data_IF_686890268612
#
_entry.id   IF_686890268612
#
_cell.length_a   1.000
_cell.length_b   1.000
_cell.length_c   1.000
_cell.angle_alpha   90.00
_cell.angle_beta   90.00
_cell.angle_gamma   90.00
#
_symmetry.space_group_name_H-M   'P 1'
#
loop_
_entity.id
_entity.type
_entity.pdbx_description
1 polymer ?
#
# COMPACT_ATOMS: atom_id res chain seq x y z
N UNK A 1 57.95 66.89 -10.56
CA UNK A 1 56.98 66.93 -10.14
C UNK A 1 55.65 65.81 -10.07
N UNK A 2 55.66 64.94 -9.69
CA UNK A 2 54.39 63.54 -9.34
C UNK A 2 54.28 63.23 -7.65
N UNK A 3 52.94 64.08 -7.25
CA UNK A 3 52.68 63.47 -5.49
C UNK A 3 52.16 61.90 -5.75
N UNK A 4 52.52 60.73 -4.97
CA UNK A 4 52.21 59.89 -5.21
C UNK A 4 50.66 59.66 -4.01
N UNK A 5 49.38 60.25 -4.21
CA UNK A 5 48.76 59.87 -2.93
C UNK A 5 48.11 58.44 -3.40
N UNK A 6 49.05 58.03 -2.00
CA UNK A 6 48.50 56.39 -1.84
C UNK A 6 46.67 56.90 -1.14
N UNK A 7 46.00 56.02 -1.86
CA UNK A 7 44.72 55.54 -0.87
C UNK A 7 44.77 54.48 -0.37
N UNK A 8 44.72 54.98 0.96
CA UNK A 8 44.50 53.65 2.12
C UNK A 8 42.85 53.28 2.19
N UNK A 9 42.93 52.27 1.64
CA UNK A 9 41.44 51.01 1.55
C UNK A 9 41.61 51.02 3.14
N UNK A 10 40.44 50.42 3.77
CA UNK A 10 40.52 50.25 5.27
C UNK A 10 40.33 48.81 4.68
N UNK A 11 41.18 47.83 5.83
CA UNK A 11 40.70 46.25 5.56
C UNK A 11 39.98 46.14 6.47
N UNK A 12 38.90 45.81 5.49
CA UNK A 12 37.59 45.28 6.54
C UNK A 12 38.20 43.63 6.91
N UNK A 13 37.77 43.77 8.57
CA UNK A 13 38.19 42.95 9.31
C UNK A 13 37.43 41.51 9.22
N UNK A 14 37.77 40.49 8.71
CA UNK A 14 37.26 39.03 8.61
C UNK A 14 36.56 38.59 9.22
N UNK A 15 36.33 39.20 10.71
CA UNK A 15 35.93 38.61 12.22
C UNK A 15 34.41 38.66 12.76
N UNK A 16 33.36 39.13 11.43
CA UNK A 16 32.14 39.39 11.33
C UNK A 16 31.34 38.83 11.21
N UNK A 17 31.75 37.38 11.09
CA UNK A 17 31.01 36.24 10.10
C UNK A 17 30.33 35.25 11.28
N UNK A 18 31.38 34.82 12.15
CA UNK A 18 30.92 33.84 13.17
C UNK A 18 30.00 34.04 14.28
N UNK A 19 29.76 35.56 14.38
CA UNK A 19 28.44 35.86 15.23
C UNK A 19 27.23 36.01 14.87
N UNK A 20 27.41 35.94 13.57
CA UNK A 20 26.39 35.94 12.58
C UNK A 20 25.37 34.76 12.23
N UNK A 21 26.93 33.81 11.89
CA UNK A 21 26.02 32.48 11.70
C UNK A 21 25.29 31.68 13.18
N UNK A 22 25.99 31.72 14.36
CA UNK A 22 25.53 31.63 15.95
C UNK A 22 24.53 32.21 15.56
N UNK A 23 24.06 33.23 15.69
CA UNK A 23 22.41 33.73 15.59
C UNK A 23 21.80 33.48 14.74
N UNK A 24 21.77 33.21 13.06
CA UNK A 24 21.13 32.28 12.27
C UNK A 24 21.19 30.75 12.85
N UNK A 25 21.71 30.48 13.11
CA UNK A 25 22.35 28.50 13.53
C UNK A 25 20.40 28.74 14.67
N UNK A 26 20.86 29.47 15.58
CA UNK A 26 19.74 29.50 16.87
C UNK A 26 18.40 29.82 15.91
N UNK A 27 18.37 30.38 15.53
CA UNK A 27 16.79 30.78 14.41
C UNK A 27 16.23 29.83 13.88
N UNK A 28 17.26 29.23 13.19
CA UNK A 28 17.01 28.11 12.57
C UNK A 28 16.61 26.77 12.94
N UNK A 29 17.16 26.73 14.19
CA UNK A 29 16.94 25.60 14.95
C UNK A 29 15.38 25.37 15.54
N UNK A 30 14.59 25.74 15.97
CA UNK A 30 13.05 25.62 16.16
C UNK A 30 12.21 25.30 14.64
N UNK A 31 12.80 25.60 13.79
CA UNK A 31 12.02 25.40 12.26
C UNK A 31 12.67 24.02 11.72
N UNK A 32 13.88 23.84 12.24
CA UNK A 32 14.52 21.90 11.69
C UNK A 32 13.75 21.33 12.48
N UNK A 33 13.28 21.44 14.16
CA UNK A 33 12.81 20.51 14.93
C UNK A 33 11.19 20.32 14.47
N UNK A 34 10.67 21.56 14.40
CA UNK A 34 9.40 21.55 13.60
C UNK A 34 9.13 20.26 12.67
N UNK A 35 10.41 20.76 11.39
CA UNK A 35 10.08 20.06 10.39
C UNK A 35 10.36 18.70 10.47
N UNK A 36 11.25 18.25 11.04
CA UNK A 36 11.76 17.31 11.71
C UNK A 36 10.45 16.37 12.35
N UNK A 37 9.96 16.97 13.05
CA UNK A 37 8.53 16.36 13.55
C UNK A 37 7.28 15.93 12.41
N UNK A 38 7.61 16.91 11.48
CA UNK A 38 6.32 16.81 10.79
C UNK A 38 6.43 15.98 10.23
N UNK A 39 8.20 15.66 9.72
CA UNK A 39 8.35 14.86 8.43
C UNK A 39 8.52 12.95 9.29
N UNK A 40 8.67 13.07 10.46
CA UNK A 40 8.45 12.09 11.29
C UNK A 40 6.69 12.05 11.52
N UNK A 41 5.96 12.63 11.62
CA UNK A 41 4.39 12.77 11.59
C UNK A 41 4.03 11.96 10.62
N UNK A 42 4.37 12.85 9.27
CA UNK A 42 3.84 12.33 7.92
C UNK A 42 4.42 10.73 7.85
N UNK A 43 5.50 10.52 7.76
CA UNK A 43 6.17 8.75 7.86
C UNK A 43 5.36 7.87 8.99
N UNK A 44 4.98 8.58 9.95
CA UNK A 44 4.24 7.75 11.23
C UNK A 44 2.51 7.79 10.21
N UNK A 45 1.89 8.33 9.25
CA UNK A 45 0.87 8.54 9.10
C UNK A 45 0.41 8.13 7.28
N UNK A 46 1.29 8.11 6.80
CA UNK A 46 1.43 7.11 5.37
C UNK A 46 1.54 6.06 5.22
N UNK A 47 1.05 4.83 4.64
CA UNK A 47 1.17 3.52 4.69
C UNK A 47 2.46 3.13 4.99
N UNK A 48 2.61 2.20 5.96
CA UNK A 48 3.72 1.35 5.74
C UNK A 48 4.33 0.76 4.68
N UNK A 49 5.83 0.66 4.69
CA UNK A 49 6.29 0.32 3.22
C UNK A 49 5.92 -0.96 2.89
N UNK A 50 5.66 -1.45 1.46
CA UNK A 50 5.35 -2.42 1.25
C UNK A 50 6.03 -3.67 1.61
N UNK A 51 5.29 -4.50 2.33
CA UNK A 51 6.34 -5.67 2.94
C UNK A 51 6.60 -6.25 1.47
N UNK A 52 8.07 -6.46 2.08
CA UNK A 52 9.53 -7.31 0.81
C UNK A 52 8.78 -8.68 1.24
N UNK A 53 7.82 -9.36 2.48
CA UNK A 53 7.34 -10.98 2.43
C UNK A 53 6.22 -10.99 2.42
N UNK A 54 5.19 -11.47 1.70
CA UNK A 54 3.94 -12.16 1.82
C UNK A 54 3.76 -13.84 1.75
N UNK A 55 2.50 -14.43 1.96
CA UNK A 55 2.77 -15.41 1.54
C UNK A 55 0.93 -15.76 1.26
N UNK A 56 1.27 -16.52 0.35
CA UNK A 56 -0.27 -17.61 -0.29
C UNK A 56 -0.04 -19.02 0.37
N UNK A 57 -1.40 -18.52 0.49
CA UNK A 57 -2.05 -20.30 0.83
C UNK A 57 -2.75 -20.76 -0.75
N UNK A 58 -1.90 -21.94 -0.84
CA UNK A 58 -2.23 -22.51 -2.30
C UNK A 58 -3.32 -24.00 -2.72
N UNK A 59 -2.35 -25.12 -2.25
CA UNK A 59 -3.40 -26.09 -2.71
C UNK A 59 -2.38 -27.41 -2.36
N UNK A 60 -2.92 -28.43 -2.81
CA UNK A 60 -2.01 -29.31 -2.76
C UNK A 60 -0.72 -29.66 -3.70
N UNK A 61 0.48 -30.38 -3.48
CA UNK A 61 1.67 -30.00 -4.02
C UNK A 61 1.39 -30.36 -5.79
N UNK A 62 1.01 -31.18 -5.81
CA UNK A 62 0.73 -31.33 -7.62
C UNK A 62 -0.81 -30.61 -8.25
N UNK A 63 -1.22 -30.16 -7.23
CA UNK A 63 -2.14 -29.12 -7.45
C UNK A 63 -2.11 -27.59 -8.76
N UNK A 64 -2.77 -27.70 -9.40
CA UNK A 64 -2.90 -26.33 -10.68
C UNK A 64 -2.68 -24.99 -9.47
N UNK A 65 -3.30 -25.09 -8.17
CA UNK A 65 -3.01 -23.65 -7.28
C UNK A 65 -1.53 -23.56 -7.08
N UNK A 66 -0.77 -24.75 -6.52
CA UNK A 66 0.51 -24.69 -6.18
C UNK A 66 1.30 -24.70 -7.25
N UNK A 67 1.10 -24.77 -8.96
CA UNK A 67 1.50 -24.06 -9.87
C UNK A 67 1.22 -22.75 -10.26
N UNK A 68 0.66 -22.32 -9.96
CA UNK A 68 0.07 -20.92 -10.29
C UNK A 68 0.77 -20.09 -9.12
N UNK A 69 0.91 -20.32 -7.76
CA UNK A 69 1.77 -19.79 -6.96
C UNK A 69 3.07 -19.73 -7.10
N UNK A 70 3.62 -20.71 -7.59
CA UNK A 70 5.27 -20.76 -7.83
C UNK A 70 5.25 -20.38 -8.82
N UNK A 71 4.67 -20.00 -9.75
CA UNK A 71 4.68 -18.94 -10.65
C UNK A 71 4.78 -17.55 -10.55
N UNK A 72 3.51 -16.93 -9.67
CA UNK A 72 3.73 -16.09 -8.51
C UNK A 72 4.53 -15.65 -8.36
N UNK A 73 5.23 -16.53 -7.06
CA UNK A 73 6.72 -16.11 -6.86
C UNK A 73 7.85 -16.07 -7.90
N UNK A 74 7.96 -16.47 -8.41
CA UNK A 74 9.07 -16.59 -9.62
C UNK A 74 8.68 -14.98 -10.36
N UNK A 75 7.52 -14.77 -10.37
CA UNK A 75 7.09 -13.36 -11.33
C UNK A 75 7.55 -12.02 -10.15
N UNK A 76 6.81 -12.26 -8.78
CA UNK A 76 7.01 -11.11 -7.59
C UNK A 76 8.96 -11.09 -7.41
N UNK A 77 9.25 -12.19 -7.81
CA UNK A 77 10.75 -12.04 -7.45
C UNK A 77 11.65 -11.18 -8.36
N UNK A 78 10.75 -11.37 -9.23
CA UNK A 78 11.69 -9.99 -10.32
C UNK A 78 11.87 -8.66 -9.82
N UNK A 79 10.67 -8.13 -9.02
CA UNK A 79 10.38 -6.85 -8.53
C UNK A 79 10.75 -6.85 -6.65
N UNK A 80 11.43 -7.93 -6.51
CA UNK A 80 12.19 -7.39 -5.19
C UNK A 80 11.28 -8.50 -4.05
N UNK A 81 9.90 -9.22 -4.29
CA UNK A 81 9.01 -9.50 -3.20
C UNK A 81 9.52 -10.74 -3.00
N UNK A 82 9.49 -11.24 -1.76
CA UNK A 82 9.52 -12.81 -1.57
C UNK A 82 8.17 -13.39 -1.16
N UNK A 83 7.39 -14.48 -2.56
CA UNK A 83 5.94 -15.22 -1.77
C UNK A 83 6.23 -16.31 -1.19
N UNK A 84 6.02 -16.71 -0.10
CA UNK A 84 6.14 -17.66 0.66
C UNK A 84 4.63 -18.63 -0.03
N UNK A 85 5.47 -19.93 -0.73
CA UNK A 85 4.01 -20.45 -1.16
C UNK A 85 3.70 -21.44 0.18
N UNK A 86 2.53 -21.60 0.85
CA UNK A 86 2.04 -22.85 1.31
C UNK A 86 0.90 -23.42 1.00
N UNK A 87 1.41 -24.82 0.84
CA UNK A 87 0.82 -26.40 0.80
C UNK A 87 -0.69 -25.93 1.53
N UNK A 88 -1.67 -26.53 0.63
CA UNK A 88 -3.45 -26.80 1.35
C UNK A 88 -3.24 -27.80 0.83
N UNK A 89 -4.54 -28.44 1.80
CA UNK A 89 -5.60 -29.45 1.30
C UNK A 89 -6.57 -28.65 0.17
N UNK A 90 -6.71 -27.68 0.18
CA UNK A 90 -7.99 -26.50 -1.01
C UNK A 90 -8.06 -25.69 -0.24
N UNK A 91 -9.36 -25.25 -1.13
CA UNK A 91 -10.32 -23.89 -1.21
C UNK A 91 -10.33 -23.49 0.20
N UNK A 92 -10.83 -24.59 0.87
CA UNK A 92 -11.77 -24.61 2.41
C UNK A 92 -11.20 -24.50 3.27
N UNK A 93 -9.51 -24.96 3.33
CA UNK A 93 -8.49 -24.68 4.20
C UNK A 93 -7.67 -23.14 3.97
N UNK A 94 -7.62 -22.76 2.85
CA UNK A 94 -7.36 -21.27 1.97
C UNK A 94 -7.93 -20.31 2.88
N UNK A 95 -9.55 -20.68 2.52
CA UNK A 95 -10.11 -19.33 3.01
C UNK A 95 -10.36 -19.45 4.54
N UNK A 96 -10.16 -20.97 5.16
CA UNK A 96 -10.23 -20.92 6.50
C UNK A 96 -8.44 -19.89 7.19
N UNK A 97 -7.55 -20.31 6.42
CA UNK A 97 -6.29 -18.67 6.98
C UNK A 97 -6.55 -18.00 6.75
N UNK A 98 -7.41 -17.17 5.59
CA UNK A 98 -7.57 -15.62 5.54
C UNK A 98 -8.55 -15.47 6.12
N UNK A 99 -9.32 -16.02 7.07
CA UNK A 99 -10.48 -15.85 7.69
C UNK A 99 -9.82 -15.65 9.45
N UNK A 100 -9.11 -16.75 9.92
CA UNK A 100 -8.59 -16.45 10.40
C UNK A 100 -6.95 -15.82 10.73
N UNK A 101 -7.42 -14.57 11.81
CA UNK A 101 -6.41 -13.21 12.09
C UNK A 101 -4.60 -13.87 12.64
N UNK A 102 -4.88 -15.03 13.50
CA UNK A 102 -3.59 -15.26 13.97
C UNK A 102 -2.48 -15.97 12.75
N UNK A 103 -3.33 -16.67 11.90
CA UNK A 103 -2.68 -17.10 10.75
C UNK A 103 -1.87 -16.48 9.44
N UNK A 104 -0.65 -16.11 9.45
CA UNK A 104 -0.01 -15.40 8.94
C UNK A 104 -0.17 -15.67 6.78
N UNK A 105 -1.14 -15.34 6.57
CA UNK A 105 -1.75 -15.97 5.21
C UNK A 105 -2.45 -14.14 4.79
N UNK A 106 -1.41 -13.61 4.13
CA UNK A 106 -2.14 -12.67 3.23
C UNK A 106 -2.88 -12.51 1.90
N UNK A 107 -2.83 -14.01 1.20
CA UNK A 107 -3.57 -14.05 -0.24
C UNK A 107 -3.78 -15.69 -0.22
N UNK A 108 -4.61 -15.97 -0.86
CA UNK A 108 -5.11 -17.33 -1.33
C UNK A 108 -5.81 -17.92 -2.48
N UNK A 109 -5.51 -18.87 -3.25
CA UNK A 109 -6.37 -19.62 -4.30
C UNK A 109 -8.23 -19.49 -3.66
N UNK A 110 -9.39 -19.44 -3.80
CA UNK A 110 -10.05 -19.90 -3.64
C UNK A 110 -11.33 -20.36 -4.59
N UNK A 111 -11.76 -21.20 -4.51
CA UNK A 111 -12.54 -21.96 -5.52
C UNK A 111 -14.26 -20.93 -4.97
N UNK A 112 -15.20 -20.04 -5.78
CA UNK A 112 -16.50 -20.14 -5.18
C UNK A 112 -17.13 -21.38 -5.37
N UNK A 113 -18.09 -21.34 -4.03
CA UNK A 113 -18.82 -22.13 -3.80
C UNK A 113 -18.43 -22.27 -1.98
N UNK A 114 -17.38 -22.05 -1.92
CA UNK A 114 -16.47 -22.87 -0.58
C UNK A 114 -16.59 -21.39 0.56
N UNK A 115 -17.18 -20.80 0.31
CA UNK A 115 -17.74 -19.28 1.38
C UNK A 115 -18.76 -20.06 2.43
N UNK A 116 -19.57 -20.85 1.80
CA UNK A 116 -20.85 -21.11 2.62
C UNK A 116 -21.54 -20.19 3.50
N UNK A 117 -21.75 -18.88 3.15
CA UNK A 117 -22.38 -18.19 4.04
C UNK A 117 -21.61 -17.60 5.01
N UNK A 118 -20.19 -17.57 5.02
CA UNK A 118 -19.39 -17.15 6.10
C UNK A 118 -19.15 -15.23 5.60
N UNK A 119 -18.94 -15.09 6.85
CA UNK A 119 -18.76 -13.53 6.50
C UNK A 119 -16.94 -13.14 6.27
N UNK A 120 -17.37 -12.43 4.72
CA UNK A 120 -15.90 -12.34 4.10
C UNK A 120 -15.60 -11.08 4.27
N UNK A 121 -16.15 -10.19 4.84
CA UNK A 121 -16.26 -8.38 4.99
C UNK A 121 -14.67 -8.04 5.03
N UNK A 122 -13.67 -9.00 5.85
CA UNK A 122 -12.02 -8.95 6.29
C UNK A 122 -11.92 -9.41 5.01
N UNK A 123 -12.08 -9.91 3.25
CA UNK A 123 -11.31 -10.44 2.71
C UNK A 123 -12.52 -9.89 1.08
N UNK A 124 -11.27 -9.42 0.42
CA UNK A 124 -11.11 -8.90 -0.88
C UNK A 124 -10.99 -9.66 -1.77
N UNK A 125 -11.48 -9.78 -2.91
CA UNK A 125 -11.21 -10.19 -4.72
C UNK A 125 -9.66 -9.49 -5.42
N UNK A 126 -8.74 -9.98 -5.44
CA UNK A 126 -8.12 -9.43 -6.90
C UNK A 126 -8.38 -9.87 -8.01
N UNK A 127 -9.51 -10.49 -8.23
CA UNK A 127 -10.02 -11.02 -9.76
C UNK A 127 -10.05 -12.67 -9.68
N UNK A 128 -10.90 -12.91 -10.41
CA UNK A 128 -11.07 -14.13 -10.87
C UNK A 128 -9.88 -14.99 -11.72
N UNK A 129 -9.18 -15.69 -11.69
CA UNK A 129 -8.11 -16.44 -12.67
C UNK A 129 -8.32 -17.68 -13.14
N UNK A 130 -8.99 -18.67 -12.66
CA UNK A 130 -9.32 -19.78 -13.71
C UNK A 130 -11.07 -19.96 -13.54
N UNK A 131 -10.64 -21.33 -14.45
CA UNK A 131 -12.36 -22.08 -14.34
C UNK A 131 -11.62 -23.55 -13.91
N UNK A 132 -13.01 -23.93 -13.24
CA UNK A 132 -12.50 -25.38 -12.45
C UNK A 132 -13.78 -26.23 -12.59
N UNK A 133 -14.13 -27.00 -14.13
CA UNK A 133 -15.60 -27.23 -14.56
C UNK A 133 -15.77 -28.71 -12.98
N UNK A 134 -16.85 -28.87 -13.35
CA UNK A 134 -17.32 -29.92 -12.83
C UNK A 134 -17.87 -31.41 -14.01
N UNK A 135 -17.21 -31.87 -13.91
CA UNK A 135 -17.28 -32.86 -15.45
C UNK A 135 -17.60 -34.28 -14.51
N UNK A 136 -18.97 -34.86 -14.82
CA UNK A 136 -19.85 -36.36 -14.81
C UNK A 136 -19.24 -36.84 -15.81
N UNK A 137 -18.42 -37.79 -15.56
CA UNK A 137 -18.05 -39.21 -16.27
C UNK A 137 -19.21 -40.30 -15.61
N UNK A 138 -19.69 -40.95 -16.63
CA UNK A 138 -20.46 -42.19 -16.03
C UNK A 138 -20.05 -42.97 -17.97
N UNK A 139 -20.83 -44.46 -16.42
CA UNK A 139 -20.91 -45.49 -17.55
C UNK A 139 -22.22 -45.64 -18.37
N UNK A 140 -22.45 -46.02 -19.68
CA UNK A 140 -23.82 -45.53 -20.87
C UNK A 140 -23.70 -44.59 -21.55
N UNK A 141 -25.14 -43.99 -22.61
CA UNK A 141 -25.58 -43.02 -22.25
C UNK A 141 -26.57 -42.58 -21.88
N UNK A 142 -26.84 -40.93 -22.47
CA UNK A 142 -28.11 -40.38 -22.31
C UNK A 142 -28.15 -39.48 -20.82
N UNK A 143 -27.43 -39.58 -20.05
CA UNK A 143 -27.41 -38.57 -18.39
C UNK A 143 -26.74 -37.04 -19.15
N UNK A 144 -28.24 -36.38 -18.58
CA UNK A 144 -28.10 -35.04 -18.75
C UNK A 144 -28.40 -34.58 -17.63
N UNK A 145 -29.22 -34.64 -16.71
CA UNK A 145 -28.98 -34.28 -14.86
C UNK A 145 -28.34 -34.87 -14.36
N UNK A 146 -28.05 -34.61 -12.68
CA UNK A 146 -27.81 -34.90 -12.17
C UNK A 146 -28.78 -35.91 -11.00
N UNK A 147 -29.85 -35.37 -11.13
CA UNK A 147 -30.98 -36.23 -10.70
C UNK A 147 -31.43 -37.34 -11.17
N UNK A 148 -30.39 -38.19 -13.03
CA UNK A 148 -30.57 -38.88 -13.13
C UNK A 148 -29.63 -39.90 -12.66
N UNK A 149 -28.41 -39.71 -11.52
CA UNK A 149 -27.70 -40.33 -10.75
C UNK A 149 -28.49 -41.41 -9.73
N UNK A 150 -29.66 -40.63 -9.58
CA UNK A 150 -30.82 -41.38 -7.94
C UNK A 150 -30.39 -42.86 -8.12
N UNK A 151 -30.02 -43.29 -6.76
CA UNK A 151 -29.60 -44.98 -7.16
C UNK A 151 -28.36 -45.89 -7.28
N UNK A 152 -27.90 -44.88 -7.83
CA UNK A 152 -26.86 -44.88 -8.44
C UNK A 152 -24.94 -45.11 -7.27
N UNK A 153 -24.32 -45.80 -7.92
CA UNK A 153 -22.87 -45.66 -7.23
C UNK A 153 -21.79 -44.43 -7.74
N UNK A 154 -21.92 -43.24 -6.94
CA UNK A 154 -21.32 -41.96 -7.19
C UNK A 154 -19.92 -41.79 -6.66
N UNK A 155 -19.29 -41.68 -7.50
CA UNK A 155 -17.61 -40.89 -6.69
C UNK A 155 -17.84 -39.26 -6.76
N UNK A 156 -17.67 -39.00 -5.42
CA UNK A 156 -18.11 -37.40 -4.99
C UNK A 156 -16.54 -36.76 -4.97
N UNK A 157 -15.39 -37.32 -4.79
CA UNK A 157 -14.40 -36.60 -4.64
C UNK A 157 -14.10 -37.18 -3.35
N UNK A 158 -12.53 -36.85 -2.72
CA UNK A 158 -12.22 -37.14 -1.02
C UNK A 158 -12.63 -36.35 -0.15
N UNK A 159 -12.52 -36.86 1.22
CA UNK A 159 -12.74 -35.70 2.17
C UNK A 159 -12.14 -34.86 2.15
N UNK A 160 -12.87 -33.24 3.10
CA UNK A 160 -12.35 -31.88 2.75
C UNK A 160 -11.99 -31.47 1.13
N UNK A 161 -12.35 -31.91 -0.04
CA UNK A 161 -11.82 -31.43 -1.20
C UNK A 161 -12.95 -31.00 -1.65
N UNK A 162 -12.43 -29.30 -2.90
CA UNK A 162 -13.51 -28.88 -3.08
C UNK A 162 -14.55 -29.64 -3.87
N UNK A 163 -14.01 -30.25 -4.65
CA UNK A 163 -15.06 -31.55 -5.71
C UNK A 163 -15.95 -32.11 -4.59
N UNK A 164 -15.91 -32.33 -3.70
CA UNK A 164 -16.62 -33.38 -2.64
C UNK A 164 -17.91 -31.83 -2.24
N UNK A 165 -17.33 -30.81 -2.02
CA UNK A 165 -18.10 -29.73 -1.07
C UNK A 165 -19.29 -29.34 -2.32
N UNK A 166 -18.80 -29.18 -3.84
CA UNK A 166 -19.60 -29.18 -5.15
C UNK A 166 -20.59 -30.26 -5.49
N UNK A 167 -19.87 -31.63 -5.32
CA UNK A 167 -20.79 -32.45 -5.41
C UNK A 167 -21.93 -32.61 -4.70
N UNK A 168 -22.07 -32.49 -3.12
CA UNK A 168 -22.62 -32.71 -2.10
C UNK A 168 -24.07 -31.45 -2.18
N UNK A 169 -23.23 -30.37 -2.30
CA UNK A 169 -24.00 -28.89 -2.87
C UNK A 169 -25.01 -29.22 -3.75
N UNK A 170 -24.49 -29.61 -5.32
CA UNK A 170 -25.49 -29.87 -6.23
C UNK A 170 -26.40 -31.06 -6.53
N UNK A 171 -25.94 -32.25 -5.48
CA UNK A 171 -26.52 -33.36 -5.67
C UNK A 171 -28.06 -33.31 -4.77
N UNK A 172 -27.43 -32.51 -3.36
CA UNK A 172 -28.36 -32.25 -2.67
C UNK A 172 -29.62 -31.44 -3.38
N UNK A 173 -29.50 -30.56 -3.94
CA UNK A 173 -30.17 -29.29 -5.00
C UNK A 173 -31.11 -30.63 -6.33
N UNK A 174 -30.64 -31.51 -6.25
CA UNK A 174 -31.50 -32.59 -7.05
C UNK A 174 -31.98 -33.50 -6.51
N UNK A 175 -32.12 -33.57 -5.04
CA UNK A 175 -32.90 -34.26 -3.58
C UNK A 175 -32.09 -35.38 -3.66
N UNK A 176 -30.70 -35.71 -4.04
CA UNK A 176 -30.05 -37.01 -4.04
C UNK A 176 -28.83 -36.23 -2.32
N UNK A 177 -28.99 -36.75 -1.22
CA UNK A 177 -28.41 -36.72 -0.14
C UNK A 177 -27.68 -37.56 0.26
N UNK A 178 -26.61 -37.64 1.28
CA UNK A 178 -26.04 -38.47 2.15
C UNK A 178 -26.66 -39.47 2.64
N UNK A 179 -26.73 -40.61 2.59
CA UNK A 179 -27.20 -41.87 3.42
C UNK A 179 -29.13 -41.90 3.07
N UNK A 180 -29.30 -41.70 2.13
CA UNK A 180 -30.24 -41.97 0.66
C UNK A 180 -30.01 -43.19 0.28
N UNK A 181 -30.84 -43.45 -1.34
CA UNK A 181 -31.26 -44.95 -1.84
C UNK A 181 -29.70 -44.63 -2.75
N UNK A 182 -29.14 -43.25 -3.38
CA UNK A 182 -27.62 -43.09 -3.87
C UNK A 182 -26.24 -43.52 -3.40
N UNK A 183 -25.91 -44.58 -3.60
CA UNK A 183 -24.30 -44.73 -2.49
C UNK A 183 -23.28 -43.72 -2.93
N UNK A 184 -23.14 -42.84 -1.93
CA UNK A 184 -21.90 -41.69 -2.40
C UNK A 184 -20.18 -42.39 -1.56
N UNK A 185 -19.52 -42.22 -3.00
CA UNK A 185 -18.24 -42.79 -2.20
C UNK A 185 -17.08 -41.77 -2.39
N UNK A 186 -16.32 -41.75 -1.38
CA UNK A 186 -15.28 -40.20 -0.97
C UNK A 186 -13.68 -40.96 -2.09
N UNK A 187 -14.11 -41.12 -3.14
CA UNK A 187 -13.26 -41.27 -4.45
C UNK A 187 -12.81 -40.12 -5.20
N UNK A 188 -11.66 -40.02 -5.68
CA UNK A 188 -11.46 -38.87 -6.50
C UNK A 188 -10.07 -39.22 -7.39
N UNK A 189 -10.22 -38.13 -8.40
CA UNK A 189 -9.64 -38.33 -9.72
C UNK A 189 -9.13 -39.51 -10.35
N UNK A 190 -7.78 -40.48 -9.92
CA UNK A 190 -6.82 -41.53 -10.59
C UNK A 190 -7.84 -42.78 -10.34
N UNK A 191 -8.41 -42.73 -8.74
CA UNK A 191 -8.72 -43.87 -8.10
C UNK A 191 -10.84 -43.99 -8.08
N UNK A 192 -11.14 -42.65 -8.79
CA UNK A 192 -12.54 -42.50 -9.37
C UNK A 192 -12.21 -43.24 -10.70
N UNK A 193 -11.40 -42.42 -11.52
CA UNK A 193 -11.71 -43.41 -12.59
C UNK A 193 -11.10 -45.13 -12.61
N UNK A 194 -9.99 -45.72 -12.21
CA UNK A 194 -10.11 -46.97 -12.00
C UNK A 194 -11.84 -47.54 -11.45
N UNK A 195 -12.41 -47.01 -10.63
CA UNK A 195 -13.40 -47.50 -10.02
C UNK A 195 -14.75 -47.81 -11.23
N UNK A 196 -14.73 -46.45 -12.08
CA UNK A 196 -15.53 -46.28 -12.96
C UNK A 196 -15.21 -47.27 -14.23
N UNK A 197 -13.86 -47.80 -14.50
CA UNK A 197 -13.72 -48.67 -15.35
C UNK A 197 -14.11 -50.25 -14.88
N UNK A 198 -13.57 -50.13 -13.78
CA UNK A 198 -13.93 -51.67 -12.86
C UNK A 198 -15.27 -51.91 -12.08
N UNK A 199 -16.20 -51.04 -13.30
CA UNK A 199 -17.71 -51.27 -12.29
C UNK A 199 -17.86 -51.37 -11.18
N UNK A 200 -17.06 -50.04 -10.18
CA UNK A 200 -17.21 -49.94 -8.95
C UNK A 200 -18.18 -48.91 -8.48
N UNK A 201 -17.98 -47.95 -9.44
CA UNK A 201 -18.73 -46.94 -9.41
C UNK A 201 -19.48 -46.91 -10.73
N UNK A 202 -20.79 -46.15 -11.02
CA UNK A 202 -21.50 -45.70 -11.74
C UNK A 202 -20.72 -44.32 -12.49
N UNK A 203 -21.10 -43.25 -11.93
CA UNK A 203 -20.52 -42.45 -12.19
C UNK A 203 -19.33 -41.41 -11.27
N UNK A 204 -18.64 -40.92 -12.28
CA UNK A 204 -17.98 -39.65 -11.38
C UNK A 204 -17.73 -38.57 -11.37
N UNK A 205 -18.22 -37.79 -10.20
CA UNK A 205 -17.71 -36.06 -10.30
C UNK A 205 -15.99 -35.57 -10.66
N UNK A 206 -15.50 -35.37 -11.21
CA UNK A 206 -14.38 -34.67 -11.11
C UNK A 206 -14.30 -33.46 -11.48
N UNK A 207 -13.70 -32.86 -10.47
CA UNK A 207 -13.24 -30.95 -10.80
C UNK A 207 -11.67 -31.19 -10.39
N UNK A 208 -11.21 -29.89 -11.13
CA UNK A 208 -10.21 -29.55 -10.88
C UNK A 208 -8.84 -30.48 -11.50
N UNK A 209 -7.93 -30.23 -10.11
CA UNK A 209 -6.69 -31.46 -10.61
C UNK A 209 -6.67 -32.66 -10.55
N UNK A 210 -8.43 -33.18 -10.13
CA UNK A 210 -8.48 -34.52 -10.97
C UNK A 210 -9.25 -34.81 -12.17
N UNK A 211 -9.27 -33.55 -13.14
CA UNK A 211 -9.58 -33.74 -14.40
C UNK A 211 -8.43 -32.75 -15.61
N UNK A 212 -7.55 -33.70 -15.87
CA UNK A 212 -6.60 -33.67 -16.51
C UNK A 212 -7.16 -33.63 -17.87
N UNK A 213 -6.74 -33.18 -18.76
CA UNK A 213 -6.74 -33.32 -20.57
C UNK A 213 -6.91 -34.78 -20.64
N UNK A 214 -5.37 -35.04 -20.13
CA UNK A 214 -5.01 -36.92 -20.54
C UNK A 214 -5.98 -37.72 -19.97
N UNK A 215 -6.34 -37.85 -18.26
CA UNK A 215 -7.03 -38.36 -18.02
C UNK A 215 -8.88 -37.98 -18.54
N UNK A 216 -9.41 -37.09 -18.77
CA UNK A 216 -10.46 -37.17 -19.57
C UNK A 216 -10.73 -37.84 -20.99
N UNK A 217 -9.52 -37.50 -21.62
CA UNK A 217 -9.19 -38.15 -22.82
C UNK A 217 -9.17 -39.78 -22.91
N UNK A 218 -8.39 -40.01 -22.05
CA UNK A 218 -8.16 -41.54 -21.67
C UNK A 218 -9.66 -42.17 -21.46
N UNK A 219 -10.24 -41.36 -20.97
CA UNK A 219 -12.07 -42.07 -20.29
C UNK A 219 -12.77 -42.11 -20.88
N UNK A 220 -12.82 -41.20 -22.24
CA UNK A 220 -13.52 -40.76 -23.32
C UNK A 220 -13.03 -41.86 -24.46
N UNK A 221 -12.45 -42.45 -24.40
CA UNK A 221 -11.54 -43.23 -25.15
C UNK A 221 -12.04 -44.79 -25.27
N UNK A 222 -12.14 -45.19 -23.77
CA UNK A 222 -13.31 -46.32 -23.45
C UNK A 222 -14.60 -46.62 -23.70
N UNK A 223 -14.86 -47.82 -24.64
CA UNK A 223 -16.35 -47.98 -24.61
C UNK A 223 -17.21 -48.15 -23.61
N UNK A 224 -18.56 -47.62 -23.85
CA UNK A 224 -19.29 -47.03 -22.63
C UNK A 224 -19.27 -46.42 -21.59
N UNK A 225 -17.73 -45.37 -21.62
CA UNK A 225 -17.88 -44.95 -21.10
C UNK A 225 -18.63 -42.99 -21.59
N UNK A 226 -19.00 -42.37 -21.24
CA UNK A 226 -19.81 -41.15 -21.99
C UNK A 226 -19.16 -39.60 -20.45
N UNK A 227 -19.40 -38.50 -21.00
CA UNK A 227 -19.53 -37.74 -20.22
C UNK A 227 -20.87 -36.69 -20.51
N UNK A 228 -21.13 -36.24 -19.13
CA UNK A 228 -22.71 -35.92 -19.11
C UNK A 228 -22.80 -34.46 -19.28
N UNK A 229 -23.88 -34.16 -20.53
CA UNK A 229 -24.58 -32.96 -21.36
C UNK A 229 -25.41 -31.74 -19.91
N UNK A 230 -25.00 -31.02 -19.43
CA UNK A 230 -25.74 -29.91 -18.37
C UNK A 230 -26.42 -29.37 -19.60
N UNK A 231 -27.70 -29.99 -19.64
CA UNK A 231 -28.65 -29.11 -20.37
C UNK A 231 -29.08 -27.44 -19.76
N UNK A 232 -29.38 -27.87 -18.55
CA UNK A 232 -29.73 -26.97 -17.61
C UNK A 232 -28.94 -26.10 -16.96
N UNK A 233 -27.50 -25.99 -17.32
CA UNK A 233 -26.52 -25.19 -16.94
C UNK A 233 -26.65 -23.84 -16.82
N UNK A 234 -27.22 -23.01 -17.12
CA UNK A 234 -28.32 -21.64 -17.17
C UNK A 234 -29.15 -21.37 -15.64
N UNK A 235 -29.47 -22.73 -15.52
CA UNK A 235 -30.62 -22.51 -14.58
C UNK A 235 -29.35 -22.92 -13.01
N UNK A 236 -28.23 -24.01 -13.30
CA UNK A 236 -27.37 -23.94 -12.07
C UNK A 236 -27.06 -22.31 -11.68
N UNK A 237 -26.36 -21.36 -13.15
CA UNK A 237 -25.65 -20.22 -12.72
C UNK A 237 -26.34 -19.43 -12.20
N UNK A 238 -27.84 -18.97 -12.17
CA UNK A 238 -29.46 -18.74 -11.76
C UNK A 238 -29.29 -19.26 -9.78
N UNK A 239 -29.00 -20.37 -9.78
CA UNK A 239 -29.48 -20.81 -8.59
C UNK A 239 -27.87 -20.77 -7.72
N UNK A 240 -26.79 -20.65 -7.76
CA UNK A 240 -25.57 -21.03 -7.64
C UNK A 240 -25.08 -19.84 -8.34
N UNK A 241 -25.17 -18.39 -7.50
CA UNK A 241 -24.00 -17.56 -8.51
C UNK A 241 -22.54 -17.61 -8.75
N UNK A 242 -21.89 -18.58 -7.96
CA UNK A 242 -20.08 -18.70 -7.58
C UNK A 242 -20.08 -19.66 -8.93
N UNK A 243 -20.89 -20.35 -10.23
CA UNK A 243 -21.00 -21.00 -11.31
C UNK A 243 -21.00 -20.16 -12.73
N UNK A 244 -20.38 -20.50 -13.61
CA UNK A 244 -20.63 -20.44 -14.87
C UNK A 244 -21.18 -21.09 -15.34
N UNK A 245 -21.23 -21.33 -16.70
CA UNK A 245 -21.58 -21.62 -18.18
C UNK A 245 -20.10 -21.99 -18.55
N UNK A 246 -19.89 -23.22 -19.52
CA UNK A 246 -19.18 -23.21 -19.89
C UNK A 246 -19.38 -24.34 -21.23
N UNK A 247 -19.13 -23.79 -22.61
CA UNK A 247 -19.07 -24.66 -23.76
C UNK A 247 -17.95 -25.41 -24.20
N UNK A 248 -17.63 -26.67 -24.13
CA UNK A 248 -16.50 -27.38 -24.96
C UNK A 248 -17.13 -27.72 -26.15
N UNK A 249 -16.01 -27.04 -27.41
CA UNK A 249 -16.46 -27.52 -28.85
C UNK A 249 -16.34 -28.44 -28.90
N UNK A 250 -16.80 -28.84 -30.25
CA UNK A 250 -16.54 -30.45 -30.72
C UNK A 250 -14.94 -30.50 -31.39
N UNK A 251 -14.26 -31.45 -30.81
CA UNK A 251 -12.94 -32.05 -30.58
C UNK A 251 -11.83 -30.91 -30.23
N UNK A 252 -12.66 -30.52 -28.89
CA UNK A 252 -11.21 -29.80 -28.61
C UNK A 252 -10.62 -30.23 -27.68
N UNK A 253 -10.55 -31.72 -27.13
CA UNK A 253 -9.56 -32.45 -26.59
C UNK A 253 -9.21 -33.47 -27.63
N UNK A 254 -9.44 -33.67 -28.75
CA UNK A 254 -9.28 -34.40 -29.81
C UNK A 254 -9.35 -34.11 -31.09
N UNK A 255 -8.97 -33.27 -32.00
CA UNK A 255 -9.32 -32.74 -33.08
C UNK A 255 -9.97 -33.95 -34.38
N UNK A 256 -8.44 -34.70 -34.30
CA UNK A 256 -8.80 -35.81 -35.29
C UNK A 256 -9.77 -36.63 -35.17
N UNK A 257 -10.07 -37.66 -33.84
CA UNK A 257 -11.47 -38.41 -33.53
C UNK A 257 -12.53 -37.32 -33.25
N UNK A 258 -12.79 -36.83 -33.00
CA UNK A 258 -13.62 -35.51 -32.53
C UNK A 258 -14.12 -35.91 -31.36
N UNK A 259 -13.19 -35.47 -30.44
CA UNK A 259 -13.57 -35.43 -29.04
C UNK A 259 -13.55 -34.38 -28.31
N UNK A 260 -14.60 -33.95 -27.89
CA UNK A 260 -16.10 -34.99 -27.72
C UNK A 260 -16.25 -34.85 -28.97
N UNK A 261 -17.18 -35.71 -29.49
CA UNK A 261 -18.75 -35.75 -30.89
C UNK A 261 -19.30 -34.66 -30.94
N UNK A 262 -20.42 -34.20 -29.71
CA UNK A 262 -20.78 -33.04 -29.44
C UNK A 262 -20.47 -31.90 -28.55
N UNK A 263 -20.71 -30.76 -29.34
CA UNK A 263 -21.17 -29.24 -27.53
C UNK A 263 -21.17 -30.22 -26.41
N UNK A 264 -20.04 -29.99 -25.54
CA UNK A 264 -20.37 -30.15 -24.39
C UNK A 264 -20.98 -29.43 -23.13
N UNK A 265 -22.25 -28.87 -22.40
CA UNK A 265 -22.48 -27.84 -21.99
C UNK A 265 -22.28 -28.27 -20.42
N UNK A 266 -21.03 -27.34 -19.78
CA UNK A 266 -20.49 -27.80 -18.70
C UNK A 266 -20.73 -26.57 -17.51
N UNK A 267 -21.09 -27.01 -16.35
CA UNK A 267 -20.98 -25.94 -15.05
C UNK A 267 -20.21 -25.80 -14.32
N UNK A 268 -19.45 -24.68 -14.36
CA UNK A 268 -17.93 -24.67 -13.39
C UNK A 268 -17.88 -23.39 -12.27
N UNK A 269 -17.70 -24.11 -11.18
CA UNK A 269 -17.10 -22.57 -10.18
C UNK A 269 -16.12 -22.02 -10.88
N UNK A 270 -15.78 -20.73 -10.39
CA UNK A 270 -14.23 -19.94 -10.71
C UNK A 270 -13.51 -19.89 -9.12
N UNK A 271 -12.31 -20.12 -10.17
CA UNK A 271 -10.84 -19.62 -8.73
C UNK A 271 -11.05 -17.85 -8.70
N UNK A 272 -10.95 -17.81 -7.51
CA UNK A 272 -10.44 -16.07 -6.82
C UNK A 272 -9.04 -16.10 -6.12
N UNK A 273 -8.49 -14.87 -6.70
CA UNK A 273 -6.97 -14.71 -5.95
C UNK A 273 -7.98 -13.88 -5.01
N UNK A 274 -7.76 -14.50 -3.82
CA UNK A 274 -8.53 -13.77 -2.60
C UNK A 274 -7.42 -13.09 -1.36
N UNK A 275 -7.88 -11.71 -1.04
CA UNK A 275 -6.63 -11.52 -0.39
C UNK A 275 -7.34 -10.84 1.11
N UNK A 276 -6.74 -10.23 1.94
CA UNK A 276 -7.06 -9.42 3.24
C UNK A 276 -7.15 -8.18 2.59
N UNK A 277 -8.70 -7.63 2.92
CA UNK A 277 -8.67 -5.88 3.01
C UNK A 277 -7.40 -5.27 3.88
N UNK A 278 -6.50 -5.48 4.13
CA UNK A 278 -4.84 -4.75 4.68
C UNK A 278 -3.78 -5.04 3.71
N UNK A 279 -4.61 -5.47 2.57
CA UNK A 279 -2.97 -6.04 1.43
C UNK A 279 -2.76 -4.80 0.96
N UNK A 280 -1.28 -4.67 1.14
CA UNK A 280 -0.91 -2.82 0.70
C UNK A 280 -1.23 -3.32 -0.88
N UNK A 281 -1.63 -1.92 -1.23
CA UNK A 281 -1.65 -1.84 -3.21
C UNK A 281 -0.73 -2.08 -4.07
N UNK A 282 0.34 -1.74 -3.85
CA UNK A 282 1.40 -2.74 -4.67
C UNK A 282 1.81 -3.54 -4.80
N UNK A 283 1.50 -4.69 -3.67
CA UNK A 283 1.56 -5.49 -3.75
C UNK A 283 0.16 -6.49 -4.72
N UNK A 284 -1.23 -5.96 -4.18
CA UNK A 284 -2.13 -5.92 -5.04
C UNK A 284 -1.92 -6.07 -6.91
N UNK A 285 -1.19 -4.93 -7.55
CA UNK A 285 -0.94 -4.48 -8.49
C UNK A 285 0.19 -5.76 -9.23
N UNK A 286 0.98 -6.01 -8.35
CA UNK A 286 1.88 -7.60 -8.80
C UNK A 286 1.40 -8.49 -8.86
N UNK A 287 0.43 -8.84 -7.66
CA UNK A 287 -0.41 -10.13 -8.12
C UNK A 287 -1.42 -10.28 -8.71
N UNK A 288 -1.58 -9.34 -9.34
CA UNK A 288 -3.45 -9.01 -10.64
C UNK A 288 -1.68 -9.17 -11.93
N UNK A 289 -0.76 -8.39 -11.98
CA UNK A 289 0.01 -8.45 -12.59
C UNK A 289 0.83 -9.99 -13.18
N UNK A 290 1.01 -10.79 -11.83
CA UNK A 290 1.19 -12.08 -12.04
C UNK A 290 0.60 -12.80 -12.80
N UNK A 291 -0.72 -12.68 -12.35
CA UNK A 291 -2.26 -13.47 -12.54
C UNK A 291 -2.31 -13.03 -13.90
N UNK A 292 -2.10 -12.05 -14.91
CA UNK A 292 -1.99 -12.01 -16.10
C UNK A 292 -1.02 -12.56 -16.70
N UNK A 293 0.27 -12.37 -16.58
CA UNK A 293 1.20 -13.18 -16.71
C UNK A 293 1.16 -14.75 -16.94
N UNK A 294 0.35 -15.40 -15.92
CA UNK A 294 0.55 -16.62 -15.60
C UNK A 294 -0.92 -17.40 -16.12
N UNK A 295 -2.39 -16.65 -16.03
CA UNK A 295 -3.70 -16.91 -16.01
C UNK A 295 -3.92 -16.31 -17.38
N UNK A 296 -3.44 -15.04 -18.06
CA UNK A 296 -3.81 -14.88 -19.44
C UNK A 296 -3.61 -15.55 -20.84
N UNK A 297 -2.58 -16.17 -20.65
CA UNK A 297 -2.40 -17.18 -22.35
C UNK A 297 -3.66 -18.43 -22.71
N UNK A 298 -3.90 -18.41 -23.66
CA UNK A 298 -5.28 -18.99 -24.19
C UNK A 298 -5.10 -20.49 -23.22
N UNK A 299 -5.84 -21.06 -22.89
CA UNK A 299 -5.92 -22.49 -22.31
C UNK A 299 -7.06 -23.53 -22.73
N UNK A 300 -7.02 -24.63 -22.44
CA UNK A 300 -8.55 -25.62 -23.08
C UNK A 300 -9.72 -25.00 -22.52
N UNK A 301 -9.88 -24.02 -21.69
CA UNK A 301 -10.96 -24.00 -21.03
C UNK A 301 -11.50 -22.27 -21.10
N UNK A 302 -10.52 -21.52 -21.48
CA UNK A 302 -10.25 -20.09 -21.69
C UNK A 302 -9.48 -19.56 -22.33
N UNK A 303 -10.17 -18.30 -23.33
CA UNK A 303 -9.34 -17.61 -23.92
C UNK A 303 -8.75 -17.21 -23.78
N UNK A 304 -7.32 -16.55 -24.81
CA UNK A 304 -6.17 -15.47 -24.35
C UNK A 304 -7.07 -13.68 -23.88
N UNK A 305 -6.47 -13.53 -22.89
CA UNK A 305 -6.64 -12.51 -22.01
C UNK A 305 -8.12 -12.30 -21.33
N UNK A 306 -8.78 -13.44 -21.23
CA UNK A 306 -10.01 -13.70 -20.29
C UNK A 306 -10.02 -13.62 -19.03
N UNK A 307 -8.87 -14.02 -18.43
CA UNK A 307 -8.02 -13.54 -17.33
C UNK A 307 -6.79 -13.32 -16.63
N UNK A 308 -6.96 -13.01 -15.63
CA UNK A 308 -7.63 -12.60 -14.66
C UNK A 308 -8.85 -11.31 -15.08
N UNK A 309 -9.77 -11.63 -14.36
CA UNK A 309 -10.73 -10.66 -14.67
C UNK A 309 -11.53 -10.05 -13.14
N UNK A 310 -12.36 -8.54 -13.36
CA UNK A 310 -12.86 -8.04 -12.48
C UNK A 310 -14.19 -8.93 -11.97
N UNK A 311 -15.03 -9.81 -12.63
CA UNK A 311 -16.27 -10.67 -12.01
C UNK A 311 -15.12 -10.83 -10.71
N UNK A 312 -15.77 -10.55 -9.63
CA UNK A 312 -15.84 -11.08 -8.47
C UNK A 312 -17.56 -11.55 -8.23
N UNK A 313 -17.90 -12.64 -7.71
CA UNK A 313 -19.04 -13.68 -7.68
C UNK A 313 -19.10 -13.56 -5.79
N UNK A 314 -18.34 -13.93 -5.17
CA UNK A 314 -18.29 -14.35 -3.48
C UNK A 314 -18.04 -13.38 -2.90
N UNK A 315 -17.17 -12.73 -3.57
CA UNK A 315 -16.07 -11.77 -2.82
C UNK A 315 -16.30 -10.32 -3.13
N UNK A 316 -16.10 -9.46 -2.39
CA UNK A 316 -16.16 -7.92 -2.74
C UNK A 316 -14.44 -7.59 -4.14
N UNK A 317 -14.91 -6.99 -4.96
CA UNK A 317 -13.74 -6.68 -5.78
C UNK A 317 -12.97 -5.59 -5.21
N UNK A 318 -11.76 -5.95 -4.46
CA UNK A 318 -11.00 -4.55 -4.22
C UNK A 318 -11.01 -2.91 -5.11
N UNK A 319 -10.82 -2.42 -4.49
CA UNK A 319 -10.95 -0.93 -4.83
C UNK A 319 -9.46 -0.43 -6.06
N UNK A 320 -8.49 -1.74 -5.62
CA UNK A 320 -6.88 -1.65 -6.20
C UNK A 320 -6.81 -2.27 -7.65
N UNK A 321 -7.79 -3.13 -7.22
CA UNK A 321 -7.78 -4.14 -8.79
C UNK A 321 -9.00 -3.95 -9.13
N UNK A 322 -10.46 -3.27 -8.93
CA UNK A 322 -10.96 -2.28 -10.06
C UNK A 322 -10.54 -1.50 -10.71
N UNK A 323 -9.86 -0.36 -10.33
CA UNK A 323 -8.32 0.52 -10.43
C UNK A 323 -7.17 -0.42 -11.86
N UNK A 324 -6.67 -1.35 -11.50
CA UNK A 324 -6.01 -1.52 -12.17
C UNK A 324 -6.29 -2.19 -13.07
N UNK A 325 -7.76 -3.25 -13.76
CA UNK A 325 -8.57 -3.19 -14.65
C UNK A 325 -8.81 -2.17 -15.31
N UNK A 326 -9.30 -1.34 -14.84
CA UNK A 326 -9.38 0.01 -15.66
C UNK A 326 -8.71 1.45 -16.32
N UNK A 327 -7.52 1.48 -15.52
CA UNK A 327 -6.43 2.08 -15.94
C UNK A 327 -4.96 1.73 -16.03
N UNK A 328 -4.87 0.27 -15.68
CA UNK A 328 -3.48 -0.43 -15.91
C UNK A 328 -2.86 -0.26 -14.69
N UNK A 329 -1.30 -0.63 -14.12
CA UNK A 329 -0.69 0.27 -13.53
C UNK A 329 -1.17 1.53 -13.22
N UNK A 330 -1.02 2.52 -11.89
CA UNK A 330 -0.87 3.95 -11.86
C UNK A 330 0.23 4.25 -12.81
N UNK A 331 0.55 5.52 -13.11
CA UNK A 331 1.33 6.06 -13.64
C UNK A 331 2.87 5.94 -13.53
N UNK A 332 3.47 5.95 -12.34
CA UNK A 332 4.79 5.59 -11.58
C UNK A 332 4.82 4.26 -11.90
N UNK A 333 3.87 3.57 -11.64
CA UNK A 333 4.22 1.89 -11.42
C UNK A 333 4.87 1.98 -13.50
N UNK A 334 4.53 2.26 -14.01
CA UNK A 334 4.82 2.13 -15.57
C UNK A 334 5.47 2.59 -16.01
N UNK A 335 6.60 3.65 -15.61
CA UNK A 335 7.67 4.20 -16.19
C UNK A 335 9.25 3.78 -15.12
N UNK A 336 8.48 3.95 -14.00
CA UNK A 336 9.49 3.45 -12.90
C UNK A 336 9.79 2.07 -12.55
N UNK A 337 10.68 1.73 -11.87
CA UNK A 337 11.04 0.09 -11.58
C UNK A 337 10.15 0.74 -9.95
N UNK A 338 9.87 -0.47 -9.30
CA UNK A 338 8.93 -0.84 -7.90
C UNK A 338 9.28 0.40 -6.78
N UNK A 339 10.90 -0.30 -7.08
CA UNK A 339 11.24 1.08 -5.66
C UNK A 339 11.22 1.89 -5.40
N UNK A 340 11.33 2.89 -6.96
CA UNK A 340 11.62 4.30 -7.56
C UNK A 340 10.15 4.59 -7.31
N UNK A 341 8.90 3.76 -8.02
CA UNK A 341 7.67 4.16 -8.06
C UNK A 341 7.25 4.66 -6.93
N UNK A 342 7.61 3.57 -5.50
CA UNK A 342 7.10 3.81 -4.31
C UNK A 342 8.06 4.86 -3.50
N UNK A 343 9.51 5.29 -3.89
CA UNK A 343 10.10 6.58 -3.60
C UNK A 343 9.30 7.49 -4.04
N UNK A 344 9.33 7.49 -5.03
CA UNK A 344 8.28 8.58 -5.96
C UNK A 344 7.25 9.31 -4.95
N UNK A 345 5.98 8.23 -4.93
CA UNK A 345 4.84 8.69 -4.39
C UNK A 345 5.14 8.97 -2.93
N UNK A 346 6.05 8.48 -2.01
CA UNK A 346 5.81 8.98 -0.60
C UNK A 346 7.08 10.21 -0.99
N UNK A 347 7.67 10.92 -1.59
CA UNK A 347 8.48 12.10 -1.63
C UNK A 347 7.35 12.65 -2.14
N UNK A 348 6.31 12.86 -2.97
CA UNK A 348 5.71 13.27 -2.92
C UNK A 348 4.50 13.85 -2.01
N UNK A 349 3.61 12.80 -1.73
CA UNK A 349 3.50 12.97 -0.38
C UNK A 349 3.86 13.66 0.92
N UNK A 350 5.23 13.76 1.16
CA UNK A 350 6.17 14.18 1.96
C UNK A 350 6.57 15.88 1.74
N UNK A 351 6.74 15.80 0.42
CA UNK A 351 7.29 17.25 -0.30
C UNK A 351 6.39 18.36 -0.05
N UNK A 352 4.92 17.71 -0.23
CA UNK A 352 3.57 18.97 -0.60
C UNK A 352 3.41 19.25 1.11
N UNK A 353 3.45 18.89 1.83
CA UNK A 353 3.34 19.65 3.37
C UNK A 353 4.66 19.98 3.74
N UNK A 354 5.48 19.60 3.28
CA UNK A 354 6.93 20.38 3.46
C UNK A 354 6.97 21.79 2.34
N UNK A 355 6.65 21.75 1.45
CA UNK A 355 6.76 22.80 1.13
C UNK A 355 5.55 24.30 1.38
N UNK A 356 4.11 23.69 1.50
CA UNK A 356 3.54 24.62 2.41
C UNK A 356 3.66 25.06 3.54
N UNK A 357 4.60 24.53 4.27
CA UNK A 357 5.23 24.52 5.79
C UNK A 357 6.31 25.69 5.69
N UNK A 358 7.44 24.81 4.61
CA UNK A 358 8.90 25.76 4.24
C UNK A 358 8.89 27.29 3.94
N UNK A 359 7.78 27.37 2.38
CA UNK A 359 7.38 28.43 2.25
C UNK A 359 7.25 29.73 3.08
N UNK A 360 6.39 29.85 4.34
CA UNK A 360 5.44 30.66 5.42
C UNK A 360 7.13 30.63 6.59
N UNK A 361 7.78 29.34 6.28
CA UNK A 361 8.86 29.51 7.45
C UNK A 361 9.95 30.27 6.84
N UNK A 362 10.01 30.52 5.17
CA UNK A 362 11.47 30.81 4.44
C UNK A 362 11.46 32.84 4.65
N UNK A 363 9.64 33.01 4.88
CA UNK A 363 9.47 34.70 4.79
C UNK A 363 9.36 34.76 6.74
N UNK A 364 9.59 34.11 7.35
CA UNK A 364 9.26 34.57 8.68
C UNK A 364 11.00 34.52 9.43
N UNK A 365 12.20 34.06 8.97
CA UNK A 365 13.41 33.66 9.04
C UNK A 365 14.24 35.42 8.92
N UNK A 366 13.60 36.15 8.04
CA UNK A 366 14.46 37.70 7.58
C UNK A 366 13.62 38.33 8.64
N UNK A 367 12.20 38.28 9.05
CA UNK A 367 11.81 38.64 10.14
C UNK A 367 12.14 38.57 11.48
N UNK A 368 11.69 37.39 11.75
CA UNK A 368 12.56 37.06 13.41
C UNK A 368 14.16 37.85 13.46
N UNK A 369 14.91 37.54 12.25
CA UNK A 369 16.46 38.08 12.62
C UNK A 369 16.43 39.19 12.58
N UNK A 370 15.26 40.04 11.96
CA UNK A 370 15.39 41.74 12.09
C UNK A 370 14.87 41.91 13.70
N UNK A 371 14.02 41.02 14.24
CA UNK A 371 13.18 41.25 15.40
C UNK A 371 14.37 41.00 16.58
N UNK A 372 15.03 39.95 16.47
CA UNK A 372 15.89 39.65 17.65
C UNK A 372 17.32 40.70 17.35
N UNK A 373 18.04 41.48 16.29
CA UNK A 373 18.91 42.43 16.02
C UNK A 373 18.06 43.37 16.64
N UNK A 374 16.74 43.78 16.16
CA UNK A 374 16.54 45.63 16.86
C UNK A 374 15.89 45.37 18.43
N UNK A 375 15.33 43.98 19.21
CA UNK A 375 15.75 43.85 20.35
C UNK A 375 16.70 44.26 21.28
N UNK A 376 17.75 43.80 20.61
CA UNK A 376 19.00 44.28 21.35
C UNK A 376 18.90 45.29 21.59
N UNK A 377 18.79 46.08 20.72
CA UNK A 377 19.21 47.65 20.67
C UNK A 377 17.77 48.50 21.40
N UNK A 378 16.62 48.06 21.54
CA UNK A 378 15.33 48.77 22.25
C UNK A 378 15.77 48.09 23.79
N UNK A 379 16.54 47.20 24.00
CA UNK A 379 16.77 46.88 25.57
C UNK A 379 17.54 48.30 26.55
N UNK A 380 18.73 48.70 25.33
CA UNK A 380 19.58 49.24 25.60
C UNK A 380 18.75 51.31 25.73
N UNK A 381 17.78 50.82 24.82
CA UNK A 381 17.34 52.36 24.46
C UNK A 381 16.23 52.30 26.24
N UNK A 382 15.29 51.38 26.42
CA UNK A 382 14.90 51.06 27.73
C UNK A 382 15.59 51.81 28.59
N UNK A 383 17.11 51.46 29.07
CA UNK A 383 17.44 51.96 29.95
C UNK A 383 18.19 53.06 30.18
N UNK A 384 18.65 53.63 28.59
CA UNK A 384 18.55 55.17 28.30
C UNK A 384 17.49 55.86 28.97
N UNK A 385 16.35 55.48 28.26
CA UNK A 385 15.00 55.96 28.99
C UNK A 385 14.67 56.24 30.53
N UNK A 386 15.05 55.34 31.23
CA UNK A 386 15.16 54.81 32.62
C UNK A 386 16.08 56.00 33.93
N UNK A 387 17.27 56.26 32.83
CA UNK A 387 18.01 57.09 33.07
C UNK A 387 18.20 58.69 32.80
N UNK A 388 17.35 58.70 31.90
CA UNK A 388 16.72 60.10 31.56
C UNK A 388 15.44 60.45 32.23
N UNK A 389 14.38 59.43 32.52
CA UNK A 389 13.48 60.01 33.65
C UNK A 389 13.75 59.80 34.79
N UNK A 390 15.19 59.56 35.81
CA UNK A 390 15.36 59.81 37.11
C UNK A 390 16.75 61.00 37.15
N UNK A 391 17.43 61.11 35.60
CA UNK A 391 17.78 62.61 35.77
C UNK A 391 16.85 63.53 35.69
N UNK A 392 15.49 63.46 35.25
CA UNK A 392 14.78 64.86 35.38
C UNK A 392 13.91 64.67 36.65
N UNK A 393 14.02 63.83 37.92
CA UNK A 393 13.55 63.70 39.45
C UNK A 393 14.67 64.06 40.27
N UNK A 394 16.23 63.69 40.07
CA UNK A 394 17.34 63.72 40.73
C UNK A 394 17.48 64.96 41.35
N UNK A 395 17.55 65.42 42.40
CA UNK A 395 17.69 67.29 42.73
C UNK A 395 19.63 67.08 43.60
N UNK A 396 19.52 66.42 43.90
CA UNK A 396 21.22 66.02 44.44
C UNK A 396 22.31 65.35 43.72
N UNK A 397 23.33 65.69 43.80
CA UNK A 397 24.21 65.74 43.18
C UNK A 397 25.50 64.65 43.47
N UNK A 398 24.80 63.37 44.66
CA UNK A 398 25.31 62.50 44.64
C UNK A 398 24.25 61.49 43.77
N UNK A 399 23.47 61.73 43.43
CA UNK A 399 22.39 60.82 42.62
C UNK A 399 23.07 60.63 41.00
N UNK A 400 23.22 62.48 40.95
CA UNK A 400 23.66 62.40 39.74
C UNK A 400 25.12 61.73 39.18
N UNK A 401 25.89 61.81 40.53
CA UNK A 401 27.23 60.36 40.33
C UNK A 401 26.76 59.39 39.45
N UNK A 402 25.64 59.09 40.12
CA UNK A 402 25.54 57.53 39.98
C UNK A 402 24.63 57.25 38.96
N UNK A 403 24.41 58.31 38.20
CA UNK A 403 23.93 58.12 37.16
C UNK A 403 24.04 58.42 36.02
N UNK A 404 25.23 58.52 36.14
CA UNK A 404 26.96 59.25 34.81
C UNK A 404 27.36 57.59 35.25
N UNK A 405 27.62 57.20 36.36
CA UNK A 405 28.14 55.84 36.56
C UNK A 405 27.88 54.59 35.51
N UNK A 406 26.23 54.96 36.04
CA UNK A 406 25.18 53.59 35.49
C UNK A 406 25.35 54.21 33.35
N UNK A 407 25.28 55.30 33.14
CA UNK A 407 25.85 55.34 31.49
C UNK A 407 26.86 55.08 31.04
N UNK A 408 28.03 55.35 32.29
CA UNK A 408 29.21 54.81 31.41
C UNK A 408 29.19 52.97 31.76
N UNK A 409 28.65 52.59 31.87
CA UNK A 409 28.14 50.92 32.04
C UNK A 409 27.25 50.57 31.01
N UNK A 410 26.42 51.34 30.43
CA UNK A 410 26.02 51.14 29.37
C UNK A 410 26.23 51.07 28.24
N UNK A 411 27.42 52.45 28.04
CA UNK A 411 28.26 53.04 26.83
C UNK A 411 29.21 51.71 26.62
N UNK A 412 29.93 51.26 28.19
CA UNK A 412 31.06 50.70 28.01
C UNK A 412 30.40 48.79 27.40
N UNK A 413 28.91 48.70 28.02
CA UNK A 413 28.79 47.54 27.60
C UNK A 413 27.85 47.40 25.93
N UNK A 414 28.16 49.33 25.26
CA UNK A 414 27.37 49.14 23.64
C UNK A 414 28.54 48.69 23.17
N UNK A 415 29.95 49.26 23.54
CA UNK A 415 31.21 49.53 22.47
C UNK A 415 31.28 47.53 22.67
N UNK A 416 31.09 46.77 23.05
CA UNK A 416 31.25 45.25 23.17
C UNK A 416 30.53 44.70 22.05
N UNK A 417 29.24 44.91 21.74
CA UNK A 417 28.36 44.47 21.08
C UNK A 417 28.65 44.81 19.36
N UNK A 418 28.85 43.40 18.91
CA UNK A 418 29.00 43.11 17.75
C UNK A 418 27.84 43.18 16.65
N UNK A 419 27.61 44.02 16.29
CA UNK A 419 26.60 44.46 15.65
C UNK A 419 26.54 43.74 13.68
N UNK A 420 25.81 43.32 12.62
CA UNK A 420 26.15 43.37 11.56
C UNK A 420 25.36 45.09 11.13
N UNK A 421 26.52 45.21 9.45
CA UNK A 421 26.65 46.50 9.06
C UNK A 421 24.91 47.15 8.48
N UNK A 422 24.40 46.18 8.37
CA UNK A 422 22.60 46.37 7.98
C UNK A 422 21.69 47.22 9.07
N UNK A 423 22.26 46.85 10.25
CA UNK A 423 21.72 47.83 11.43
C UNK A 423 22.39 48.55 11.61
N UNK A 424 23.74 48.98 11.19
CA UNK A 424 24.85 49.90 11.93
C UNK A 424 23.95 51.37 12.06
N UNK A 425 22.88 51.93 11.49
CA UNK A 425 22.54 53.22 11.11
C UNK A 425 21.56 53.36 12.85
N UNK A 426 20.71 52.13 13.30
CA UNK A 426 20.04 52.42 14.81
C UNK A 426 20.80 51.92 15.92
N UNK A 427 22.07 51.62 15.70
CA UNK A 427 23.60 51.32 16.78
C UNK A 427 24.17 53.03 17.02
N UNK A 428 24.53 53.78 15.80
CA UNK A 428 24.73 54.73 15.65
C UNK A 428 24.06 56.08 16.23
N UNK A 429 22.88 56.08 16.15
CA UNK A 429 21.80 57.22 16.40
C UNK A 429 21.85 56.02 17.99
N UNK A 430 21.08 55.56 18.44
CA UNK A 430 21.64 54.75 19.69
C UNK A 430 22.83 55.35 20.66
N UNK A 431 24.23 55.79 20.06
CA UNK A 431 25.12 56.24 20.69
C UNK A 431 24.88 57.73 20.95
N UNK A 432 24.47 58.38 19.57
CA UNK A 432 24.14 59.79 19.65
C UNK A 432 23.55 60.22 20.79
N UNK A 433 22.12 59.45 21.15
CA UNK A 433 21.35 59.85 22.03
C UNK A 433 21.55 59.70 23.61
N UNK A 434 23.10 58.75 23.23
CA UNK A 434 23.99 58.46 24.87
C UNK A 434 24.55 59.45 25.35
N UNK A 435 25.06 60.23 24.16
CA UNK A 435 26.22 61.49 23.91
C UNK A 435 25.44 62.21 24.77
N UNK A 436 24.06 62.78 23.77
CA UNK A 436 23.11 63.62 24.32
C UNK A 436 22.86 63.66 25.88
N UNK A 437 22.20 62.59 26.09
CA UNK A 437 21.94 62.42 27.93
C UNK A 437 23.37 62.64 28.46
N UNK A 438 24.26 62.29 28.25
CA UNK A 438 25.57 62.50 28.74
C UNK A 438 25.65 64.42 29.24
N UNK A 439 25.98 64.89 28.10
CA UNK A 439 25.91 66.21 27.87
C UNK A 439 24.91 66.91 28.61
N UNK A 440 23.58 66.67 28.17
CA UNK A 440 22.32 66.91 29.21
C UNK A 440 23.32 66.70 31.16
N UNK A 441 23.30 65.91 31.29
CA UNK A 441 23.44 65.73 32.63
C UNK A 441 25.09 65.98 33.26
N UNK A 442 25.70 66.45 32.70
CA UNK A 442 27.40 67.02 32.59
C UNK A 442 26.59 68.91 32.77
N UNK A 443 26.18 69.14 31.43
CA UNK A 443 26.12 70.82 31.26
C UNK A 443 25.03 71.29 32.32
N UNK A 444 24.05 70.54 33.56
CA UNK A 444 23.34 71.11 34.30
C UNK A 444 24.47 71.17 35.32
N UNK A 445 25.48 70.22 35.79
CA UNK A 445 26.31 70.50 36.69
C UNK A 445 27.24 71.43 36.48
N UNK A 446 27.82 71.96 35.46
CA UNK A 446 28.15 73.81 34.81
C UNK A 446 27.01 74.79 35.49
N UNK A 447 26.20 74.39 35.71
CA UNK A 447 25.26 75.88 35.74
C UNK A 447 24.89 75.27 37.25
N UNK A 448 25.61 74.38 38.21
CA UNK A 448 25.07 74.61 39.34
C UNK A 448 26.21 75.10 39.86
N UNK A 449 27.58 74.97 39.77
CA UNK A 449 29.04 75.23 39.96
C UNK A 449 28.95 76.78 39.79
N UNK A 450 28.03 77.32 38.22
CA UNK A 450 28.43 79.20 38.22
C UNK A 450 27.59 79.50 39.18
N UNK A 451 26.79 79.35 40.05
CA UNK A 451 25.76 80.01 41.26
C UNK A 451 26.45 80.22 42.28
N UNK A 452 27.25 79.13 42.65
CA UNK A 452 28.05 78.84 44.01
C UNK A 452 29.22 80.48 43.75
#
# INVERSE_FOLDING_TARGET
MKKNVRQHFPRVVRDHTHAMWRDLAVSFLPFVVLFAVLAWLVIWLVDPAPPHTITISAGPHDSSFMQYAQEYRKILGRNGVTLNVLESDGSVQNLNRLLDPKQRVDVALVQGGVSAGRDTTSLMSLGTVSYVPLIVVYRGKGLSQLSDLEGKRVAIGREGSGTRMLSLELLGANGILPGGDTTLLPLDGLDAAKALVSNQVDAALLSGDSTTRALILRLLTIPGVSVMNFNEADAYTRIFPYLDNLDLPIGLLDLRRRIPPEPLHLISPTVELVARSNLHPAISDLLIEAAQEVNGPAGLLQKAGQFPNSVAREFRISEDATRYYKSGKSFLYRTLPFWLATVVDRLLVLLLPIAVLLIPALRLIPALFTWRVRSRIYRYYGALIAIERDAMRSSSEEERAKLVAELDGIEASLNTLRMPLAYADGFYVLREHVRFVRERLEGVRERAHARQ
#
